data_IF_917279637144
#
_entry.id   IF_917279637144
#
_cell.length_a   1.000
_cell.length_b   1.000
_cell.length_c   1.000
_cell.angle_alpha   90.00
_cell.angle_beta   90.00
_cell.angle_gamma   90.00
#
_symmetry.space_group_name_H-M   'P 1'
#
loop_
_entity.id
_entity.type
_entity.pdbx_description
1 polymer ?
#
# COMPACT_ATOMS: atom_id res chain seq x y z
N UNK A 1 -14.28 -4.57 -20.04
CA UNK A 1 -13.23 -4.19 -19.43
C UNK A 1 -12.19 -4.68 -20.17
N UNK A 2 -11.23 -3.27 -21.12
CA UNK A 2 -10.34 -4.33 -21.68
C UNK A 2 -8.50 -4.34 -21.11
N UNK A 3 -8.81 -5.40 -20.22
CA UNK A 3 -8.13 -5.64 -19.00
C UNK A 3 -7.01 -6.66 -19.18
N UNK A 4 -5.84 -6.78 -19.34
CA UNK A 4 -5.46 -8.09 -19.98
C UNK A 4 -4.87 -8.66 -18.79
N UNK A 5 -4.74 -10.04 -18.36
CA UNK A 5 -3.70 -10.38 -17.58
C UNK A 5 -2.61 -11.23 -18.02
N UNK A 6 -1.72 -10.78 -17.39
CA UNK A 6 -0.10 -11.47 -17.57
C UNK A 6 0.79 -12.18 -16.72
N UNK A 7 1.40 -12.79 -17.19
CA UNK A 7 2.71 -13.37 -15.72
C UNK A 7 3.80 -12.41 -15.63
N UNK A 8 4.15 -12.40 -14.69
CA UNK A 8 5.61 -11.35 -14.75
C UNK A 8 6.59 -12.12 -13.87
N UNK A 9 7.90 -12.11 -13.87
CA UNK A 9 8.82 -12.35 -13.65
C UNK A 9 8.66 -12.08 -11.90
N UNK A 10 9.35 -12.98 -10.95
CA UNK A 10 9.77 -12.37 -9.50
C UNK A 10 8.75 -13.12 -8.46
N UNK A 11 8.58 -12.86 -7.44
CA UNK A 11 8.28 -13.13 -6.47
C UNK A 11 6.90 -11.73 -5.57
N UNK A 12 6.05 -11.45 -5.11
CA UNK A 12 5.04 -10.94 -4.52
C UNK A 12 5.15 -9.75 -5.81
N UNK A 13 5.57 -9.89 -7.40
CA UNK A 13 5.47 -8.92 -7.88
C UNK A 13 4.19 -8.50 -8.56
N UNK A 14 3.19 -9.04 -7.93
CA UNK A 14 1.38 -9.37 -8.35
C UNK A 14 1.11 -7.77 -8.27
N UNK A 15 0.43 -7.52 -9.33
CA UNK A 15 -0.17 -5.43 -9.14
C UNK A 15 -0.83 -5.72 -10.51
N UNK A 16 -1.90 -4.44 -9.90
CA UNK A 16 -2.97 -3.76 -11.34
C UNK A 16 -1.75 -2.54 -12.23
N UNK A 17 -1.57 -2.44 -13.02
CA UNK A 17 -0.87 -1.55 -13.90
C UNK A 17 -2.33 -0.68 -14.96
N UNK A 18 -2.38 0.40 -14.07
CA UNK A 18 -3.57 1.57 -15.03
C UNK A 18 -3.08 1.94 -15.78
N UNK A 19 -1.84 2.06 -16.07
CA UNK A 19 -1.58 3.00 -17.78
C UNK A 19 -1.47 2.39 -18.70
N UNK A 20 -1.17 0.77 -18.62
CA UNK A 20 -1.60 -0.35 -19.67
C UNK A 20 -2.58 -1.21 -19.21
N UNK A 21 -3.25 -0.84 -18.46
CA UNK A 21 -4.57 -1.68 -18.06
C UNK A 21 -4.24 -3.04 -17.95
N UNK A 22 -3.42 -3.28 -17.18
CA UNK A 22 -2.82 -5.39 -17.29
C UNK A 22 -2.94 -5.30 -15.97
N UNK A 23 -3.55 -6.50 -15.50
CA UNK A 23 -3.23 -7.36 -14.08
C UNK A 23 -1.87 -8.45 -14.47
N UNK A 24 -0.65 -7.98 -13.61
CA UNK A 24 0.28 -8.54 -14.10
C UNK A 24 0.69 -9.64 -12.52
N UNK A 25 0.90 -11.22 -12.89
CA UNK A 25 0.55 -11.94 -11.92
C UNK A 25 2.21 -12.23 -11.88
N UNK A 26 2.78 -12.53 -10.61
CA UNK A 26 4.04 -13.48 -10.22
C UNK A 26 3.56 -14.78 -10.78
N UNK A 27 4.87 -15.38 -11.40
CA UNK A 27 4.65 -16.78 -11.84
C UNK A 27 3.63 -17.89 -11.05
N UNK A 28 3.97 -17.93 -9.36
CA UNK A 28 3.96 -18.58 -8.62
C UNK A 28 1.96 -17.80 -8.26
N UNK A 29 1.78 -17.02 -8.79
CA UNK A 29 0.29 -16.85 -8.68
C UNK A 29 -0.60 -17.23 -9.73
N UNK A 30 0.33 -16.99 -11.09
CA UNK A 30 -0.84 -16.66 -12.30
C UNK A 30 -0.18 -18.66 -12.86
N UNK A 31 1.05 -19.70 -12.68
CA UNK A 31 0.37 -20.79 -12.87
C UNK A 31 -0.18 -21.43 -11.68
N UNK A 32 -0.60 -21.39 -10.32
CA UNK A 32 -1.01 -21.77 -9.37
C UNK A 32 -2.74 -22.26 -9.41
N UNK A 33 -3.41 -23.48 -8.94
CA UNK A 33 -4.43 -23.64 -9.08
C UNK A 33 -4.89 -23.23 -7.59
N UNK A 34 -4.21 -22.85 -6.38
CA UNK A 34 -4.59 -22.74 -5.35
C UNK A 34 -5.61 -21.08 -4.91
N UNK A 35 -6.19 -21.47 -3.50
CA UNK A 35 -7.11 -20.32 -3.25
C UNK A 35 -6.49 -19.34 -2.84
N UNK A 36 -5.61 -19.26 -2.37
CA UNK A 36 -4.70 -18.39 -2.36
C UNK A 36 -3.91 -17.47 -3.54
N UNK A 37 -3.40 -18.15 -4.51
CA UNK A 37 -3.47 -17.30 -5.66
C UNK A 37 -4.46 -16.87 -6.53
N UNK A 38 -5.54 -17.32 -6.30
CA UNK A 38 -7.17 -17.09 -6.91
C UNK A 38 -7.75 -15.64 -6.36
N UNK A 39 -6.99 -16.06 -4.92
CA UNK A 39 -7.49 -14.66 -4.08
C UNK A 39 -6.91 -13.43 -4.46
N UNK A 40 -5.48 -13.54 -4.68
CA UNK A 40 -4.31 -12.55 -5.16
C UNK A 40 -4.92 -11.77 -6.18
N UNK A 41 -5.11 -13.11 -6.93
CA UNK A 41 -5.39 -12.31 -8.46
C UNK A 41 -6.65 -11.86 -8.77
N UNK A 42 -7.82 -12.30 -8.29
CA UNK A 42 -9.29 -11.41 -7.84
C UNK A 42 -8.77 -10.13 -6.94
N UNK A 43 -7.82 -10.27 -5.76
CA UNK A 43 -7.18 -8.44 -5.53
C UNK A 43 -6.68 -7.44 -6.48
N UNK A 44 -6.36 -7.98 -7.17
CA UNK A 44 -5.63 -7.33 -8.45
C UNK A 44 -6.54 -7.17 -9.69
N UNK A 45 -7.41 -7.65 -9.61
CA UNK A 45 -8.61 -7.22 -10.34
C UNK A 45 -9.64 -6.25 -9.78
N UNK A 46 -9.53 -6.19 -8.68
CA UNK A 46 -10.39 -5.04 -7.78
C UNK A 46 -9.81 -3.67 -7.97
N UNK A 47 -8.45 -3.68 -8.23
CA UNK A 47 -7.89 -2.73 -8.11
C UNK A 47 -8.32 -1.88 -9.78
N UNK A 48 -7.86 -3.42 -10.39
CA UNK A 48 -8.62 -2.56 -11.84
C UNK A 48 -10.16 -1.96 -11.84
N UNK A 49 -10.79 -2.71 -11.21
CA UNK A 49 -12.12 -2.13 -10.82
C UNK A 49 -12.68 -1.04 -10.45
N UNK A 50 -11.70 -0.57 -8.76
CA UNK A 50 -11.79 0.61 -8.26
C UNK A 50 -11.25 1.68 -9.23
N UNK A 51 -10.20 1.51 -10.11
CA UNK A 51 -9.67 2.46 -11.19
C UNK A 51 -10.88 2.70 -12.03
N UNK A 52 -11.74 1.73 -12.86
CA UNK A 52 -12.76 1.70 -13.89
C UNK A 52 -13.59 2.80 -13.75
N UNK A 53 -13.61 2.62 -11.47
CA UNK A 53 -15.01 2.81 -11.31
C UNK A 53 -14.39 4.84 -10.67
N UNK A 54 -13.37 5.17 -10.90
CA UNK A 54 -12.73 6.08 -10.49
C UNK A 54 -13.02 6.32 -8.96
N UNK A 55 -12.60 5.27 -8.26
CA UNK A 55 -12.37 5.25 -6.64
C UNK A 55 -11.68 6.41 -6.21
N UNK A 56 -12.14 7.33 -5.00
CA UNK A 56 -11.65 8.47 -4.93
C UNK A 56 -10.26 8.19 -4.03
N UNK A 57 -9.99 7.20 -3.12
CA UNK A 57 -9.16 6.71 -2.18
C UNK A 57 -7.84 6.17 -3.43
N UNK A 58 -8.15 5.43 -4.51
CA UNK A 58 -7.28 5.07 -5.20
C UNK A 58 -6.68 6.87 -5.67
N UNK A 59 -7.54 7.42 -6.37
CA UNK A 59 -7.18 8.41 -7.16
C UNK A 59 -6.16 9.60 -6.07
N UNK A 60 -6.61 9.74 -4.74
CA UNK A 60 -5.67 10.21 -3.73
C UNK A 60 -4.37 9.84 -3.90
N UNK A 61 -4.64 8.36 -3.27
CA UNK A 61 -3.38 7.37 -3.57
C UNK A 61 -2.41 7.33 -4.60
N UNK A 62 -2.79 7.62 -5.71
CA UNK A 62 -2.11 7.90 -7.34
C UNK A 62 -1.81 9.60 -7.26
N UNK A 63 -2.64 10.38 -6.90
CA UNK A 63 -2.12 11.53 -6.79
C UNK A 63 -0.39 12.00 -5.55
N UNK A 64 -0.52 11.10 -4.50
CA UNK A 64 0.70 11.48 -3.73
C UNK A 64 1.82 10.60 -4.27
N UNK A 65 1.72 9.48 -5.39
CA UNK A 65 2.76 8.87 -5.86
C UNK A 65 3.95 9.88 -6.30
N UNK A 66 3.86 10.91 -6.55
CA UNK A 66 5.42 11.25 -7.56
C UNK A 66 5.62 11.93 -6.05
N UNK A 67 5.12 12.85 -4.61
CA UNK A 67 5.07 13.55 -3.59
C UNK A 67 5.97 12.35 -2.77
N UNK A 68 5.33 11.44 -2.57
CA UNK A 68 6.41 10.09 -1.99
C UNK A 68 7.56 9.88 -2.34
N UNK A 69 7.32 9.25 -3.53
CA UNK A 69 9.11 9.02 -4.19
C UNK A 69 9.76 10.03 -3.81
N UNK A 70 9.41 11.30 -4.03
CA UNK A 70 10.62 12.42 -4.12
C UNK A 70 10.61 12.37 -2.55
N UNK A 71 9.76 12.74 -1.59
CA UNK A 71 10.24 12.83 -0.26
C UNK A 71 11.16 11.48 0.35
N UNK A 72 10.93 10.24 -0.42
CA UNK A 72 11.91 9.01 0.30
C UNK A 72 12.88 8.68 -0.24
N UNK A 73 13.40 9.48 -1.26
CA UNK A 73 14.51 9.40 -2.25
C UNK A 73 16.05 10.92 -0.82
N UNK A 74 14.97 11.24 -0.36
CA UNK A 74 15.97 12.23 0.98
C UNK A 74 15.92 12.44 2.16
N UNK A 75 14.26 11.76 2.60
CA UNK A 75 13.67 12.07 4.03
C UNK A 75 14.78 11.59 5.06
N UNK A 76 15.30 10.59 4.36
CA UNK A 76 16.84 9.65 5.54
C UNK A 76 18.08 10.54 5.72
N UNK A 77 17.78 11.30 4.99
CA UNK A 77 19.16 12.49 4.70
C UNK A 77 19.18 13.27 5.54
N UNK A 78 17.71 13.99 5.46
CA UNK A 78 17.15 15.19 6.08
C UNK A 78 17.03 15.03 7.48
N UNK A 79 16.44 14.42 7.86
CA UNK A 79 16.35 13.12 9.13
C UNK A 79 17.26 13.50 9.75
N UNK A 80 18.59 12.60 9.84
CA UNK A 80 19.41 12.30 10.22
C UNK A 80 20.32 13.77 10.52
N UNK A 81 20.50 14.61 9.32
CA UNK A 81 21.25 15.88 9.86
C UNK A 81 20.46 16.83 10.93
N UNK A 82 18.96 16.53 10.70
CA UNK A 82 18.34 17.26 11.55
C UNK A 82 18.00 17.15 12.86
N UNK A 83 18.30 15.71 13.33
CA UNK A 83 18.57 15.22 14.53
C UNK A 83 20.42 15.58 15.35
N UNK A 84 21.10 15.60 14.24
CA UNK A 84 22.58 15.51 14.37
C UNK A 84 22.37 17.51 14.63
N UNK A 85 21.49 17.88 14.41
CA UNK A 85 21.80 19.93 14.12
C UNK A 85 20.62 20.10 14.93
N UNK A 86 19.38 19.54 15.85
CA UNK A 86 18.37 19.80 16.52
C UNK A 86 18.76 21.33 17.12
N UNK A 87 20.35 21.43 17.87
CA UNK A 87 19.53 22.56 18.93
C UNK A 87 20.66 23.65 18.15
N UNK A 88 21.19 23.50 16.74
CA UNK A 88 21.73 24.57 16.02
C UNK A 88 20.58 25.34 14.75
N UNK A 89 20.06 24.01 14.78
CA UNK A 89 19.49 24.38 13.50
C UNK A 89 18.00 23.40 13.16
N UNK A 90 17.18 23.65 13.73
CA UNK A 90 15.89 22.55 14.44
C UNK A 90 15.08 23.03 13.03
N UNK A 91 15.27 23.34 12.42
CA UNK A 91 14.29 23.97 11.09
C UNK A 91 14.71 22.72 10.19
N UNK A 92 15.57 21.91 9.89
CA UNK A 92 16.17 21.17 8.89
C UNK A 92 15.35 19.66 9.53
N UNK A 93 15.45 19.19 11.05
CA UNK A 93 14.54 18.15 11.25
C UNK A 93 12.98 18.45 11.03
N UNK A 94 12.12 19.92 11.22
CA UNK A 94 10.75 20.01 10.91
C UNK A 94 10.62 19.56 9.25
N UNK A 95 11.45 20.33 8.44
CA UNK A 95 11.78 19.64 6.76
C UNK A 95 11.59 18.34 7.09
N UNK A 96 12.60 17.29 7.78
CA UNK A 96 12.53 15.94 7.28
C UNK A 96 10.83 15.22 8.19
N UNK A 97 10.19 15.91 9.13
CA UNK A 97 9.25 15.98 9.65
C UNK A 97 8.42 15.64 8.87
N UNK A 98 8.15 17.10 8.18
CA UNK A 98 7.17 17.22 7.03
C UNK A 98 6.93 16.52 6.11
N UNK A 99 8.35 16.24 5.21
CA UNK A 99 8.69 15.28 4.21
C UNK A 99 8.18 13.44 4.67
N UNK A 100 8.28 13.38 6.04
CA UNK A 100 7.92 11.79 6.20
C UNK A 100 6.22 12.33 6.69
N UNK A 101 5.78 12.85 6.95
CA UNK A 101 4.25 13.07 7.21
C UNK A 101 3.87 12.48 6.00
N UNK A 102 4.18 13.06 4.96
CA UNK A 102 3.56 12.31 3.69
C UNK A 102 3.79 11.33 2.83
N UNK A 103 4.58 10.65 3.47
CA UNK A 103 4.57 8.87 3.84
C UNK A 103 3.77 8.68 4.73
N UNK A 104 3.74 8.76 5.71
CA UNK A 104 2.47 8.69 6.91
C UNK A 104 1.07 8.47 6.59
N UNK A 105 1.42 9.90 5.85
CA UNK A 105 -0.44 9.89 4.90
C UNK A 105 -0.51 9.27 4.31
N UNK A 106 0.34 8.56 2.96
CA UNK A 106 0.43 7.74 2.05
C UNK A 106 -0.43 6.41 2.80
N UNK A 107 0.63 5.99 3.34
CA UNK A 107 0.16 4.77 4.44
C UNK A 107 -1.05 4.83 4.60
N UNK A 108 -2.10 6.04 5.57
CA UNK A 108 -3.03 6.23 5.79
C UNK A 108 -4.38 6.03 4.84
N UNK A 109 -3.58 6.67 3.57
CA UNK A 109 -4.59 6.76 2.30
C UNK A 109 -4.86 5.50 1.72
N UNK A 110 -3.54 4.49 1.84
CA UNK A 110 -3.63 3.27 1.51
C UNK A 110 -4.41 1.49 1.87
N UNK A 111 -4.76 2.04 3.04
CA UNK A 111 -5.92 1.10 3.71
C UNK A 111 -6.64 1.19 3.59
N UNK A 112 -7.62 1.68 2.68
CA UNK A 112 -8.77 1.86 2.60
C UNK A 112 -9.07 1.02 0.84
N UNK A 113 -8.43 1.94 0.63
CA UNK A 113 -7.82 1.21 -0.89
C UNK A 113 -7.81 -0.49 -1.26
N UNK A 114 -6.97 -0.96 0.11
CA UNK A 114 -6.38 -2.13 -0.43
C UNK A 114 -7.45 -3.14 0.51
N UNK A 115 -8.24 -2.70 1.66
CA UNK A 115 -9.47 -3.00 1.90
C UNK A 115 -10.17 -3.06 1.58
N UNK A 116 -10.86 -2.16 0.74
CA UNK A 116 -11.63 -2.14 -0.42
C UNK A 116 -11.82 -3.26 -1.80
N UNK A 117 -10.37 -3.55 -1.91
CA UNK A 117 -9.90 -4.28 -3.30
C UNK A 117 -10.22 -5.33 -2.50
N UNK A 118 -10.04 -6.11 -1.48
CA UNK A 118 -9.91 -7.34 -0.98
C UNK A 118 -11.59 -7.57 -0.86
N UNK A 119 -12.39 -6.43 -0.54
CA UNK A 119 -13.76 -7.18 -0.44
C UNK A 119 -14.35 -7.39 -1.31
N UNK A 120 -13.94 -6.37 -2.43
CA UNK A 120 -14.34 -6.95 -3.41
C UNK A 120 -13.85 -8.08 -4.33
N UNK A 121 -12.66 -8.75 -4.16
CA UNK A 121 -12.19 -10.15 -4.78
C UNK A 121 -13.21 -11.15 -3.82
N UNK A 122 -13.05 -10.83 -2.53
CA UNK A 122 -13.78 -12.04 -2.13
C UNK A 122 -15.11 -12.21 -2.34
N UNK A 123 -15.99 -10.89 -2.42
CA UNK A 123 -17.31 -11.37 -2.78
C UNK A 123 -17.44 -11.49 -4.42
N UNK A 124 -16.15 -11.21 -5.41
CA UNK A 124 -16.91 -11.69 -6.65
C UNK A 124 -16.22 -13.10 -6.86
N UNK A 125 -15.23 -13.87 -5.45
CA UNK A 125 -14.90 -15.19 -5.54
C UNK A 125 -16.27 -15.93 -5.34
N UNK A 126 -16.70 -15.56 -4.42
CA UNK A 126 -17.86 -16.23 -3.96
C UNK A 126 -19.09 -16.28 -4.89
N UNK A 127 -19.45 -15.26 -5.36
CA UNK A 127 -20.81 -14.76 -6.46
C UNK A 127 -20.43 -15.63 -7.82
N UNK A 128 -19.10 -15.93 -8.05
CA UNK A 128 -18.48 -16.91 -9.40
C UNK A 128 -18.68 -18.30 -8.95
N UNK A 129 -18.69 -18.86 -7.91
CA UNK A 129 -18.18 -20.24 -7.15
C UNK A 129 -17.07 -20.56 -7.40
N UNK A 130 -16.32 -19.38 -7.08
CA UNK A 130 -14.50 -20.23 -6.85
C UNK A 130 -14.37 -20.85 -6.05
N UNK A 131 -14.84 -19.65 -4.74
CA UNK A 131 -15.20 -20.18 -3.21
C UNK A 131 -16.31 -20.58 -2.46
N UNK A 132 -16.27 -21.68 -2.01
CA UNK A 132 -17.21 -22.50 -1.20
C UNK A 132 -17.34 -22.08 -0.05
N UNK A 133 -18.44 -23.16 1.04
CA UNK A 133 -18.36 -22.78 2.84
C UNK A 133 -16.84 -23.31 3.27
N UNK A 134 -15.94 -24.21 2.30
CA UNK A 134 -15.32 -24.71 2.72
C UNK A 134 -14.14 -24.11 2.38
N UNK A 135 -13.95 -23.60 1.37
CA UNK A 135 -12.63 -22.62 1.32
C UNK A 135 -12.24 -21.20 1.46
N UNK A 136 -13.95 -20.89 1.47
CA UNK A 136 -13.89 -19.25 1.54
C UNK A 136 -13.25 -18.40 2.30
N UNK A 137 -13.15 -19.49 4.15
CA UNK A 137 -12.43 -18.37 4.82
C UNK A 137 -10.59 -18.40 4.78
N UNK A 138 -10.60 -19.62 3.71
CA UNK A 138 -8.90 -19.30 3.62
C UNK A 138 -8.25 -17.98 2.47
N UNK A 139 -9.14 -18.32 1.65
CA UNK A 139 -9.27 -16.79 0.65
C UNK A 139 -9.05 -15.27 1.54
N UNK A 140 -10.22 -15.67 2.42
CA UNK A 140 -10.13 -13.98 3.51
C UNK A 140 -8.80 -13.96 4.34
N UNK A 141 -8.59 -15.16 4.70
CA UNK A 141 -7.25 -15.14 5.84
C UNK A 141 -6.41 -14.61 4.96
N UNK A 142 -6.07 -15.58 3.50
CA UNK A 142 -5.04 -14.78 2.95
C UNK A 142 -5.23 -13.46 2.67
N UNK A 143 -6.25 -12.42 2.09
CA UNK A 143 -6.11 -11.48 2.13
C UNK A 143 -6.04 -10.75 3.15
N UNK A 144 -6.22 -10.80 4.26
CA UNK A 144 -6.64 -10.42 5.78
C UNK A 144 -4.79 -9.98 6.10
N UNK A 145 -4.36 -11.49 6.22
CA UNK A 145 -2.61 -11.57 6.52
C UNK A 145 -1.87 -10.29 5.98
N UNK A 146 -2.36 -10.07 4.10
CA UNK A 146 -2.03 -9.38 3.45
C UNK A 146 -2.10 -7.78 3.47
N UNK A 147 -4.06 -7.45 4.39
CA UNK A 147 -3.82 -6.34 4.75
C UNK A 147 -3.15 -5.84 5.84
N UNK A 148 -2.73 -6.88 7.24
CA UNK A 148 -2.17 -6.02 8.32
C UNK A 148 -1.07 -6.01 7.91
N UNK A 149 -0.57 -5.82 6.56
CA UNK A 149 1.15 -5.64 6.19
C UNK A 149 0.63 -4.46 6.46
N UNK A 150 -0.05 -3.39 5.79
CA UNK A 150 -0.56 -2.47 5.69
C UNK A 150 -0.97 -1.72 6.70
N UNK A 151 -1.89 -2.14 7.66
CA UNK A 151 -2.12 -1.69 8.71
C UNK A 151 -0.63 -1.44 9.67
N UNK A 152 -0.05 -2.33 9.89
CA UNK A 152 1.37 -2.34 10.68
C UNK A 152 2.04 -1.15 9.99
N UNK A 153 2.44 -0.93 8.73
CA UNK A 153 3.60 -0.32 7.87
C UNK A 153 2.83 1.17 8.47
N UNK A 154 1.66 1.14 8.20
CA UNK A 154 0.67 2.47 8.85
C UNK A 154 0.85 2.48 9.86
N UNK A 155 0.98 2.01 10.71
CA UNK A 155 1.18 2.15 12.35
C UNK A 155 2.88 2.53 12.94
N UNK A 156 3.66 1.35 12.06
CA UNK A 156 4.59 1.87 11.78
C UNK A 156 5.17 3.55 11.91
N UNK A 157 4.90 3.37 10.73
CA UNK A 157 5.18 5.01 10.29
C UNK A 157 4.22 6.16 11.35
N UNK A 158 3.59 6.41 11.57
CA UNK A 158 3.01 7.06 12.68
C UNK A 158 3.85 7.36 14.14
N UNK A 159 3.81 5.80 14.76
CA UNK A 159 4.69 5.72 15.62
C UNK A 159 6.09 6.65 15.44
N UNK A 160 6.89 6.76 14.45
CA UNK A 160 8.00 7.17 13.78
C UNK A 160 7.69 8.26 13.91
N UNK A 161 6.70 8.92 13.13
CA UNK A 161 6.45 10.68 13.37
C UNK A 161 6.39 11.17 14.01
N UNK A 162 5.72 10.49 15.43
CA UNK A 162 4.96 10.80 16.69
C UNK A 162 6.95 10.98 17.66
N UNK A 163 8.00 9.77 17.56
CA UNK A 163 9.12 10.03 17.75
C UNK A 163 9.77 10.87 17.13
N UNK A 164 9.62 11.71 15.74
CA UNK A 164 10.79 12.90 15.50
C UNK A 164 10.12 14.15 15.95
N UNK A 165 8.69 14.23 15.88
CA UNK A 165 7.57 14.87 16.47
C UNK A 165 8.39 15.37 17.65
N UNK A 166 8.53 14.20 18.68
CA UNK A 166 9.16 14.47 19.99
C UNK A 166 10.64 14.90 20.57
N UNK A 167 11.27 14.20 19.58
CA UNK A 167 12.36 15.19 19.39
C UNK A 167 13.13 16.82 19.29
N UNK A 168 11.54 16.94 17.92
CA UNK A 168 11.78 18.46 17.89
C UNK A 168 11.20 19.26 18.78
N UNK A 169 10.22 18.33 19.09
CA UNK A 169 9.81 19.70 20.80
C UNK A 169 10.30 19.80 22.21
N UNK A 170 11.07 18.29 22.24
CA UNK A 170 12.29 18.34 23.73
C UNK A 170 13.17 19.42 23.65
N UNK A 171 13.35 19.47 22.45
CA UNK A 171 14.77 20.56 22.22
C UNK A 171 14.43 22.16 23.06
N UNK A 172 13.23 22.38 23.02
CA UNK A 172 13.05 23.72 24.30
C UNK A 172 13.44 23.63 25.49
N UNK A 173 13.92 22.71 26.02
CA UNK A 173 14.10 22.22 27.09
C UNK A 173 15.77 21.86 27.36
#
# INVERSE_FOLDING_TARGET
>A
YDVKVTSTPGMLTDHYNPANKTVNLSEGVYGSCSVAAAAVAAHECGHALQHARAYAPLKMRSALVPVVQFSSSIVSWVLLAGILMVQSMPQILLAGIVLFAASTLFSFITLPVEINASGRALAWMSNAGITNAFNHKAAEDALKSAAYTYVVAALSSLATLIYYVSIYMGRRD
#
